data_IF_158295689051
#
_entry.id   IF_158295689051
#
_cell.length_a   1.000
_cell.length_b   1.000
_cell.length_c   1.000
_cell.angle_alpha   90.00
_cell.angle_beta   90.00
_cell.angle_gamma   90.00
#
_symmetry.space_group_name_H-M   'P 1'
#
loop_
_entity.id
_entity.type
_entity.pdbx_description
1 polymer ?
#
# COMPACT_ATOMS: atom_id res chain seq x y z
N UNK A 1 -17.24 1.91 -16.61
CA UNK A 1 -15.46 1.81 -16.08
C UNK A 1 -15.56 -0.20 -16.12
N UNK A 2 -14.39 -0.40 -16.11
CA UNK A 2 -13.86 -1.89 -16.61
C UNK A 2 -14.32 -3.00 -15.17
N UNK A 3 -14.84 -3.88 -15.22
CA UNK A 3 -15.63 -4.42 -14.22
C UNK A 3 -14.55 -5.98 -13.90
N UNK A 4 -13.82 -5.75 -14.61
CA UNK A 4 -12.72 -7.52 -14.32
C UNK A 4 -13.17 -8.82 -14.49
N UNK A 5 -13.94 -8.97 -15.34
CA UNK A 5 -14.51 -10.09 -15.18
C UNK A 5 -13.70 -10.96 -15.59
N UNK A 6 -12.55 -11.01 -16.13
CA UNK A 6 -11.49 -12.22 -16.61
C UNK A 6 -10.54 -12.57 -15.04
N UNK A 7 -10.54 -11.12 -14.31
CA UNK A 7 -9.48 -11.01 -13.05
C UNK A 7 -10.50 -11.88 -11.96
N UNK A 8 -11.56 -12.06 -11.84
CA UNK A 8 -12.87 -12.50 -11.53
C UNK A 8 -12.79 -13.78 -11.03
N UNK A 9 -12.83 -14.47 -12.31
CA UNK A 9 -12.82 -15.63 -12.87
C UNK A 9 -11.41 -16.48 -12.56
N UNK A 10 -10.20 -15.82 -12.69
CA UNK A 10 -8.51 -16.05 -12.28
C UNK A 10 -9.02 -16.51 -10.48
N UNK A 11 -9.43 -15.58 -10.05
CA UNK A 11 -9.48 -15.44 -8.60
C UNK A 11 -10.95 -16.79 -7.96
N UNK A 12 -11.44 -16.86 -8.83
CA UNK A 12 -12.76 -17.89 -8.44
C UNK A 12 -12.26 -19.33 -8.23
N UNK A 13 -11.40 -19.31 -9.67
CA UNK A 13 -10.43 -20.51 -9.62
C UNK A 13 -9.07 -20.92 -9.57
N UNK A 14 -8.81 -20.65 -8.26
CA UNK A 14 -7.80 -20.55 -7.91
C UNK A 14 -7.32 -22.12 -7.54
N UNK A 15 -5.87 -22.57 -7.86
CA UNK A 15 -5.65 -23.74 -7.43
C UNK A 15 -6.15 -24.87 -5.91
N UNK A 16 -5.94 -24.01 -5.13
CA UNK A 16 -6.57 -24.11 -3.18
C UNK A 16 -7.88 -23.94 -3.25
N UNK A 17 -8.72 -23.71 -4.05
CA UNK A 17 -9.98 -23.87 -4.01
C UNK A 17 -10.35 -25.07 -4.28
N UNK A 18 -10.17 -26.20 -3.55
CA UNK A 18 -10.03 -27.08 -3.60
C UNK A 18 -10.13 -28.42 -2.30
N UNK A 19 -11.07 -28.70 -1.67
CA UNK A 19 -11.09 -29.45 -0.31
C UNK A 19 -10.52 -30.65 -0.14
N UNK A 20 -10.17 -31.30 -1.36
CA UNK A 20 -9.68 -32.54 -1.43
C UNK A 20 -7.67 -32.22 -1.56
N UNK A 21 -7.43 -30.98 -1.47
CA UNK A 21 -5.70 -30.60 -1.38
C UNK A 21 -5.44 -31.69 0.09
N UNK A 22 -3.92 -32.46 0.11
CA UNK A 22 -3.53 -32.36 0.94
C UNK A 22 -2.96 -31.26 2.21
N UNK A 23 -2.94 -31.29 3.67
CA UNK A 23 -2.59 -30.47 5.01
C UNK A 23 -1.49 -29.61 4.39
N UNK A 24 -1.28 -28.06 4.25
CA UNK A 24 -1.95 -27.52 5.10
C UNK A 24 -3.38 -26.85 4.38
N UNK A 25 -4.04 -27.56 3.35
CA UNK A 25 -5.02 -26.83 2.77
C UNK A 25 -6.18 -27.82 2.22
N UNK A 26 -7.25 -27.69 1.43
CA UNK A 26 -8.54 -28.57 1.39
C UNK A 26 -9.24 -28.38 2.67
N UNK A 27 -9.72 -29.37 3.63
CA UNK A 27 -10.27 -29.60 4.75
C UNK A 27 -9.41 -29.31 6.16
N UNK A 28 -8.15 -29.35 5.97
CA UNK A 28 -7.20 -29.02 6.66
C UNK A 28 -7.23 -27.01 6.92
N UNK A 29 -7.36 -26.50 6.36
CA UNK A 29 -6.86 -25.27 6.14
C UNK A 29 -7.95 -24.38 6.84
N UNK A 30 -7.22 -23.75 7.86
CA UNK A 30 -7.99 -22.93 8.79
C UNK A 30 -8.08 -21.46 8.43
N UNK A 31 -9.04 -20.51 8.22
CA UNK A 31 -8.94 -19.24 7.75
C UNK A 31 -9.53 -18.35 8.39
N UNK A 32 -8.82 -17.12 7.88
CA UNK A 32 -9.25 -16.10 8.76
C UNK A 32 -9.71 -14.85 7.68
N UNK A 33 -10.96 -14.71 7.82
CA UNK A 33 -11.88 -13.41 7.30
C UNK A 33 -11.72 -12.01 8.13
N UNK A 34 -11.01 -11.02 7.29
CA UNK A 34 -11.82 -9.55 7.96
C UNK A 34 -13.16 -8.77 7.69
N UNK A 35 -13.81 -9.33 8.08
CA UNK A 35 -15.55 -8.89 7.53
C UNK A 35 -15.40 -7.43 7.68
N UNK A 36 -14.65 -6.77 8.42
CA UNK A 36 -14.15 -5.73 9.01
C UNK A 36 -13.31 -4.56 8.30
N UNK A 37 -12.67 -5.52 7.43
CA UNK A 37 -11.61 -4.59 6.34
C UNK A 37 -12.07 -3.46 5.82
N UNK A 38 -11.32 -2.41 5.88
CA UNK A 38 -11.76 -0.86 5.53
C UNK A 38 -12.36 -0.61 4.35
N UNK A 39 -13.54 -0.24 4.11
CA UNK A 39 -14.01 0.43 2.69
C UNK A 39 -13.85 2.06 1.74
N UNK A 40 -13.89 2.20 0.87
CA UNK A 40 -14.55 3.52 0.90
C UNK A 40 -13.02 4.46 1.12
N UNK A 41 -12.18 4.23 0.95
CA UNK A 41 -11.07 4.89 0.87
C UNK A 41 -9.88 4.56 0.39
N UNK A 42 -9.14 5.43 0.14
CA UNK A 42 -7.73 5.62 -1.28
C UNK A 42 -6.93 4.05 -1.07
N UNK A 43 -6.34 3.65 -1.84
CA UNK A 43 -5.08 2.29 -2.42
C UNK A 43 -4.20 2.34 -1.49
N UNK A 44 -3.93 3.40 -0.38
CA UNK A 44 -2.57 3.20 0.27
C UNK A 44 -3.29 3.26 1.44
N UNK A 45 -4.07 3.45 2.01
CA UNK A 45 -4.81 2.61 2.79
C UNK A 45 -4.80 1.81 3.14
N UNK A 46 -5.49 1.00 1.94
CA UNK A 46 -6.02 -0.22 1.97
C UNK A 46 -5.24 -1.59 1.83
N UNK A 47 -4.02 -0.77 1.01
CA UNK A 47 -2.89 -1.89 1.13
C UNK A 47 -2.16 -2.31 2.40
N UNK A 48 -1.98 -1.25 3.04
CA UNK A 48 -1.98 -1.05 4.41
C UNK A 48 -2.63 -2.11 5.43
N UNK A 49 -3.45 -1.99 5.59
CA UNK A 49 -3.83 -2.65 6.31
C UNK A 49 -3.89 -4.19 5.62
N UNK A 50 -4.34 -4.55 4.15
CA UNK A 50 -4.45 -5.39 3.91
C UNK A 50 -3.35 -6.63 4.23
N UNK A 51 -1.82 -5.79 3.62
CA UNK A 51 -0.90 -6.12 4.46
C UNK A 51 -0.42 -6.95 5.76
N UNK A 52 -0.74 -6.38 6.75
CA UNK A 52 -0.59 -6.15 7.73
C UNK A 52 -1.73 -7.82 8.42
N UNK A 53 -3.44 -7.62 7.76
CA UNK A 53 -4.24 -8.61 8.14
C UNK A 53 -3.69 -9.89 7.71
N UNK A 54 -2.95 -10.36 6.22
CA UNK A 54 -2.17 -11.32 5.51
C UNK A 54 -1.14 -11.29 6.79
N UNK A 55 -0.77 -10.71 7.26
CA UNK A 55 0.98 -10.97 7.68
C UNK A 55 0.29 -11.75 9.35
N UNK A 56 -0.85 -11.17 10.12
CA UNK A 56 -1.79 -11.62 10.73
C UNK A 56 -2.15 -12.96 10.46
N UNK A 57 -3.16 -13.62 9.33
CA UNK A 57 -3.36 -14.58 9.39
C UNK A 57 -2.09 -15.73 8.96
N UNK A 58 -0.88 -15.19 8.28
CA UNK A 58 -0.12 -16.07 8.22
C UNK A 58 0.76 -16.70 9.66
N UNK A 59 0.77 -15.54 10.54
CA UNK A 59 1.32 -15.75 11.80
C UNK A 59 0.59 -16.54 12.88
N UNK A 60 -0.56 -16.46 12.57
CA UNK A 60 -1.86 -17.37 12.95
C UNK A 60 -2.03 -18.55 12.43
N UNK A 61 -1.18 -18.99 11.49
CA UNK A 61 -0.98 -20.34 10.82
C UNK A 61 -2.45 -20.49 10.19
N UNK A 62 -3.33 -19.59 9.30
CA UNK A 62 -4.75 -19.44 9.03
C UNK A 62 -4.10 -18.84 7.42
N UNK A 63 -5.24 -19.58 6.21
CA UNK A 63 -5.46 -18.98 5.18
C UNK A 63 -6.39 -17.64 5.15
N UNK A 64 -5.29 -16.27 4.76
CA UNK A 64 -6.08 -15.49 4.71
C UNK A 64 -6.80 -15.20 3.56
N UNK A 65 -8.25 -14.34 3.96
CA UNK A 65 -9.60 -14.61 3.05
C UNK A 65 -9.41 -13.17 2.66
N UNK A 66 -9.05 -12.97 1.31
CA UNK A 66 -8.84 -11.51 0.13
C UNK A 66 -10.31 -11.37 -0.18
N UNK A 67 -10.23 -9.87 -0.24
CA UNK A 67 -11.22 -9.60 -1.08
C UNK A 67 -11.26 -8.59 -2.02
N UNK A 68 -11.84 -7.51 -2.81
CA UNK A 68 -11.56 -6.71 -3.49
C UNK A 68 -11.70 -5.38 -3.14
N UNK A 69 -10.72 -4.63 -3.59
CA UNK A 69 -10.54 -3.43 -3.26
C UNK A 69 -11.98 -2.55 -3.84
N UNK A 70 -12.49 -2.06 -2.39
CA UNK A 70 -13.97 -1.56 -2.29
C UNK A 70 -14.24 0.08 -2.19
N UNK A 71 -15.17 0.58 -3.28
CA UNK A 71 -15.53 1.75 -3.39
C UNK A 71 -17.10 1.44 -2.70
N UNK A 72 -18.03 0.51 -3.09
CA UNK A 72 -19.40 0.18 -2.54
C UNK A 72 -19.43 -0.62 -2.35
N UNK A 73 -19.73 -1.82 -1.43
CA UNK A 73 -19.88 -3.26 -1.13
C UNK A 73 -21.29 -3.95 -1.53
N UNK A 74 -22.12 -3.09 -1.29
CA UNK A 74 -23.77 -3.19 -1.52
C UNK A 74 -24.21 -2.98 -2.68
N UNK A 75 -23.80 -1.55 -3.26
CA UNK A 75 -24.62 -0.90 -4.21
C UNK A 75 -24.13 -1.78 -5.87
N UNK A 76 -24.72 -0.88 -6.92
CA UNK A 76 -24.34 -1.21 -8.12
C UNK A 76 -22.43 -1.08 -8.29
N UNK A 77 -22.37 -1.89 -9.44
CA UNK A 77 -20.75 -2.30 -9.99
C UNK A 77 -20.10 -1.36 -10.25
N UNK A 78 -20.57 0.08 -10.47
CA UNK A 78 -20.28 1.19 -10.86
C UNK A 78 -20.84 2.26 -9.95
N UNK A 79 -19.59 2.80 -9.24
CA UNK A 79 -20.17 4.09 -8.05
C UNK A 79 -19.47 5.34 -8.95
N UNK A 80 -20.23 6.47 -8.01
CA UNK A 80 -19.49 7.64 -8.12
C UNK A 80 -18.66 8.07 -7.15
N UNK A 81 -16.98 8.97 -7.89
CA UNK A 81 -16.64 9.13 -7.34
C UNK A 81 -16.54 10.45 -7.22
N UNK A 82 -16.34 11.77 -6.82
CA UNK A 82 -16.81 13.40 -7.56
C UNK A 82 -17.54 13.73 -8.79
N UNK A 83 -18.70 13.02 -8.85
CA UNK A 83 -18.96 13.17 -10.78
C UNK A 83 -18.42 12.19 -11.60
N UNK A 84 -17.48 10.95 -11.26
CA UNK A 84 -16.31 10.46 -11.84
C UNK A 84 -17.18 8.89 -11.48
N UNK A 85 -17.71 8.34 -13.10
CA UNK A 85 -17.78 6.85 -12.93
C UNK A 85 -16.64 5.94 -12.25
N UNK A 86 -16.51 5.39 -11.33
CA UNK A 86 -15.53 4.32 -11.07
C UNK A 86 -16.13 2.65 -10.89
N UNK A 87 -14.74 1.69 -11.40
CA UNK A 87 -15.79 0.31 -10.39
C UNK A 87 -16.00 0.26 -9.04
N UNK A 88 -17.15 -0.17 -8.42
CA UNK A 88 -17.80 -0.49 -7.20
C UNK A 88 -16.06 -1.00 -6.08
N UNK A 89 -16.17 -1.78 -7.29
CA UNK A 89 -15.16 -3.28 -6.15
C UNK A 89 -14.43 -3.63 -7.33
N UNK A 90 -12.94 -3.70 -7.17
CA UNK A 90 -11.44 -4.04 -7.92
C UNK A 90 -11.08 -5.15 -7.86
N UNK A 91 -10.90 -6.34 -8.37
CA UNK A 91 -10.42 -7.63 -8.04
C UNK A 91 -9.31 -7.05 -7.79
N UNK A 92 -8.10 -8.15 -6.14
CA UNK A 92 -7.18 -7.83 -5.90
C UNK A 92 -5.94 -8.03 -7.25
N UNK A 93 -6.37 -9.27 -7.43
CA UNK A 93 -5.18 -9.72 -8.73
C UNK A 93 -5.32 -8.84 -10.15
N UNK A 94 -5.82 -7.49 -10.04
CA UNK A 94 -5.90 -6.20 -10.73
C UNK A 94 -4.57 -5.56 -10.14
N UNK A 95 -4.17 -5.58 -8.98
CA UNK A 95 -3.01 -4.73 -8.23
C UNK A 95 -1.71 -5.48 -8.43
N UNK A 96 -2.03 -6.59 -7.27
CA UNK A 96 -1.03 -7.26 -6.81
C UNK A 96 -1.36 -8.58 -7.40
N UNK A 97 0.09 -9.15 -6.87
CA UNK A 97 0.19 -10.92 -7.20
C UNK A 97 0.98 -11.19 -5.90
N UNK A 98 1.22 -12.69 -5.75
CA UNK A 98 2.23 -13.14 -4.61
C UNK A 98 1.12 -14.00 -3.64
N UNK A 99 1.48 -14.20 -2.65
CA UNK A 99 0.81 -14.85 -1.18
C UNK A 99 -0.86 -14.50 -1.11
N UNK A 100 -0.40 -12.98 -0.50
CA UNK A 100 -1.63 -12.13 -0.09
C UNK A 100 -2.85 -12.82 -1.00
N UNK A 101 -2.70 -13.16 -2.63
CA UNK A 101 -4.28 -13.04 -3.80
C UNK A 101 -3.70 -14.83 -3.98
N UNK A 102 -3.17 -15.56 -3.25
CA UNK A 102 -3.22 -17.17 -3.22
C UNK A 102 -2.03 -17.84 -4.28
N UNK A 103 -1.26 -16.74 -4.54
CA UNK A 103 0.69 -17.32 -5.26
C UNK A 103 0.68 -18.09 -4.09
N UNK A 104 2.04 -18.65 -4.72
CA UNK A 104 3.18 -19.54 -4.13
C UNK A 104 3.45 -18.72 -2.56
N UNK A 105 3.11 -19.88 -1.98
CA UNK A 105 4.13 -19.29 -0.53
C UNK A 105 4.89 -20.62 -0.36
N UNK A 106 6.51 -20.06 0.00
CA UNK A 106 7.24 -21.10 0.87
C UNK A 106 6.92 -20.92 2.24
N UNK A 107 5.77 -21.71 2.47
CA UNK A 107 5.51 -21.96 4.45
C UNK A 107 4.56 -23.59 4.29
N UNK A 108 5.33 -24.70 4.94
CA UNK A 108 4.73 -26.35 4.56
C UNK A 108 3.28 -25.97 5.54
N UNK A 109 2.95 -25.20 6.66
CA UNK A 109 2.02 -25.52 7.28
C UNK A 109 1.03 -24.14 7.40
N UNK A 110 1.15 -23.41 6.81
CA UNK A 110 0.54 -22.33 6.52
C UNK A 110 -0.43 -22.42 4.62
N UNK A 111 -1.55 -22.32 5.14
CA UNK A 111 -2.06 -22.60 4.01
C UNK A 111 -2.28 -21.77 3.20
N UNK A 112 -2.40 -21.78 1.71
CA UNK A 112 -2.35 -20.38 0.47
C UNK A 112 -4.09 -19.55 1.28
N UNK A 113 -4.15 -18.06 0.72
CA UNK A 113 -4.87 -17.29 0.63
C UNK A 113 -5.61 -17.55 -0.19
N UNK A 114 -7.42 -17.27 0.04
CA UNK A 114 -8.45 -18.16 -0.79
C UNK A 114 -9.28 -16.58 -0.93
N UNK A 115 -10.12 -16.46 -2.17
CA UNK A 115 -11.26 -15.82 -1.89
C UNK A 115 -12.20 -15.96 -1.01
N UNK A 116 -12.98 -14.47 -0.90
CA UNK A 116 -14.16 -14.82 0.09
C UNK A 116 -14.92 -15.69 -0.40
N UNK A 117 -15.14 -15.52 -1.83
CA UNK A 117 -16.47 -16.02 -2.13
C UNK A 117 -16.03 -17.71 -1.69
N UNK A 118 -15.19 -18.02 -2.39
CA UNK A 118 -14.32 -19.36 -1.76
C UNK A 118 -14.73 -19.93 -0.47
N UNK A 119 -14.20 -18.86 0.87
CA UNK A 119 -14.70 -18.97 1.72
C UNK A 119 -15.97 -19.06 2.36
N UNK A 120 -16.76 -18.57 1.54
CA UNK A 120 -18.44 -17.83 1.98
C UNK A 120 -19.19 -19.45 1.59
N UNK A 121 -18.24 -20.34 0.57
CA UNK A 121 -18.88 -21.70 0.13
C UNK A 121 -18.28 -22.49 0.94
N UNK A 122 -17.07 -22.54 1.24
CA UNK A 122 -16.57 -23.76 2.42
C UNK A 122 -17.06 -23.00 3.96
N UNK A 123 -17.02 -22.51 4.37
CA UNK A 123 -17.46 -21.57 5.72
C UNK A 123 -19.22 -21.00 5.77
N UNK A 124 -20.22 -21.15 5.64
CA UNK A 124 -21.35 -21.12 6.07
C UNK A 124 -21.01 -20.60 7.44
N UNK A 125 -22.38 -19.28 7.48
CA UNK A 125 -22.68 -18.32 8.36
C UNK A 125 -22.91 -19.36 9.92
N UNK A 126 -23.14 -20.21 9.37
CA UNK A 126 -23.27 -21.25 11.13
C UNK A 126 -22.41 -21.89 11.80
N UNK A 127 -21.09 -21.99 10.72
CA UNK A 127 -19.87 -22.64 11.11
C UNK A 127 -19.03 -21.56 11.44
N UNK A 128 -18.79 -20.01 11.94
CA UNK A 128 -18.07 -19.21 11.36
C UNK A 128 -18.17 -18.94 13.11
N UNK A 129 -17.14 -19.17 13.69
CA UNK A 129 -16.69 -17.78 14.96
C UNK A 129 -16.61 -16.53 14.99
N UNK A 130 -17.21 -15.29 14.83
CA UNK A 130 -17.41 -14.45 14.60
C UNK A 130 -16.92 -13.85 16.45
N UNK A 131 -15.69 -13.37 15.36
CA UNK A 131 -14.99 -12.19 16.65
C UNK A 131 -15.33 -10.61 16.78
N UNK A 132 -15.59 -9.95 17.70
CA UNK A 132 -15.69 -8.49 17.75
C UNK A 132 -14.12 -7.87 18.15
N UNK A 133 -13.49 -7.20 17.52
CA UNK A 133 -12.01 -6.64 17.17
C UNK A 133 -11.75 -5.91 18.57
N UNK A 134 -13.05 -5.71 19.41
CA UNK A 134 -13.09 -4.41 20.55
C UNK A 134 -12.51 -5.85 21.85
N UNK A 135 -12.72 -7.12 21.56
CA UNK A 135 -13.05 -7.87 22.86
C UNK A 135 -11.08 -8.50 22.91
N UNK A 136 -10.36 -8.46 21.81
CA UNK A 136 -8.61 -8.06 22.14
C UNK A 136 -8.49 -6.67 22.25
N UNK A 137 -8.99 -5.89 20.77
CA UNK A 137 -8.36 -4.64 21.64
C UNK A 137 -8.14 -4.17 23.08
N UNK A 138 -9.66 -4.13 23.98
CA UNK A 138 -9.60 -3.81 24.87
C UNK A 138 -8.50 -3.98 26.05
N UNK A 139 -7.58 -5.30 25.37
CA UNK A 139 -7.07 -5.81 26.45
C UNK A 139 -5.58 -5.37 26.22
N UNK A 140 -5.05 -4.28 25.72
CA UNK A 140 -3.81 -4.17 24.85
C UNK A 140 -3.73 -2.80 25.33
N UNK A 141 -2.51 -2.12 25.69
CA UNK A 141 -2.57 -0.89 25.90
C UNK A 141 -2.58 -0.09 24.72
N UNK A 142 -3.23 1.60 24.89
CA UNK A 142 -3.38 2.58 23.98
C UNK A 142 -1.98 2.66 22.91
N UNK A 143 -0.90 2.44 23.63
CA UNK A 143 0.73 2.58 22.77
C UNK A 143 0.97 0.99 22.28
N UNK A 144 0.32 0.03 22.39
CA UNK A 144 0.31 -1.39 22.11
C UNK A 144 1.17 -1.32 21.06
N UNK A 145 2.39 -1.75 20.36
CA UNK A 145 2.78 -1.86 18.90
C UNK A 145 1.79 -2.99 18.04
N UNK A 146 2.76 -3.45 16.81
CA UNK A 146 1.90 -4.22 15.45
C UNK A 146 2.70 -5.68 16.81
N UNK A 147 4.02 -5.45 16.99
CA UNK A 147 3.81 -7.30 17.24
C UNK A 147 3.18 -7.60 18.56
N UNK A 148 3.03 -6.39 19.51
CA UNK A 148 1.95 -6.80 20.53
C UNK A 148 0.44 -7.28 20.41
N UNK A 149 0.07 -6.42 19.20
CA UNK A 149 -0.93 -6.91 18.73
C UNK A 149 -1.30 -8.07 18.47
N UNK A 150 -0.28 -8.27 17.40
CA UNK A 150 -0.30 -9.71 16.46
C UNK A 150 -0.15 -10.67 17.34
N UNK A 151 0.57 -10.37 18.44
CA UNK A 151 0.88 -12.20 19.53
C UNK A 151 -0.12 -12.00 20.40
N UNK A 152 -0.95 -10.94 20.47
CA UNK A 152 -2.07 -11.06 21.14
C UNK A 152 -3.24 -11.72 20.22
N UNK A 153 -3.31 -11.69 19.15
CA UNK A 153 -4.57 -12.11 18.00
C UNK A 153 -3.72 -13.27 17.66
N UNK A 154 -2.80 -13.72 17.87
CA UNK A 154 -2.44 -14.69 17.54
C UNK A 154 -2.68 -15.83 18.28
N UNK A 155 -2.41 -15.26 19.59
CA UNK A 155 -2.95 -15.67 21.15
C UNK A 155 -3.74 -16.74 21.20
N UNK A 156 -5.26 -15.64 20.72
CA UNK A 156 -6.51 -15.65 20.81
C UNK A 156 -7.09 -16.56 19.61
N UNK A 157 -6.56 -16.58 18.34
CA UNK A 157 -7.02 -17.65 17.02
C UNK A 157 -6.55 -18.74 17.56
N UNK A 158 -5.30 -19.06 18.25
CA UNK A 158 -4.72 -20.25 18.61
C UNK A 158 -5.53 -20.95 19.29
N UNK A 159 -6.81 -20.42 20.33
CA UNK A 159 -7.68 -20.79 21.34
C UNK A 159 -8.97 -21.23 20.45
N UNK A 160 -8.94 -21.53 18.89
CA UNK A 160 -10.18 -21.15 17.78
C UNK A 160 -9.67 -22.53 17.35
N UNK A 161 -10.72 -23.54 17.31
CA UNK A 161 -10.42 -25.19 16.88
C UNK A 161 -11.42 -25.07 15.48
N UNK A 162 -11.97 -23.94 15.70
CA UNK A 162 -13.00 -23.81 14.11
C UNK A 162 -12.01 -23.41 13.03
N UNK A 163 -12.09 -24.23 12.11
CA UNK A 163 -11.83 -23.31 10.66
C UNK A 163 -11.83 -22.26 10.32
N UNK A 164 -13.23 -21.88 10.59
CA UNK A 164 -13.65 -20.46 10.05
C UNK A 164 -13.93 -19.26 11.23
N UNK A 165 -12.68 -18.73 10.78
CA UNK A 165 -13.03 -17.26 11.82
C UNK A 165 -13.13 -16.30 11.25
N UNK A 166 -14.06 -15.34 11.53
CA UNK A 166 -14.52 -14.17 10.61
C UNK A 166 -14.51 -12.98 12.02
N UNK A 167 -13.27 -11.62 11.18
CA UNK A 167 -14.09 -10.48 12.29
C UNK A 167 -15.26 -9.64 11.81
N UNK A 168 -16.01 -9.39 13.13
CA UNK A 168 -17.01 -9.15 12.76
C UNK A 168 -17.53 -7.57 11.67
N UNK A 169 -17.88 -7.98 11.15
CA UNK A 169 -18.17 -6.70 10.16
C UNK A 169 -18.48 -5.03 10.87
N UNK A 170 -19.46 -5.32 11.75
CA UNK A 170 -19.71 -4.09 13.30
C UNK A 170 -18.82 -3.59 13.55
N UNK A 171 -17.66 -4.21 14.20
CA UNK A 171 -16.66 -3.72 14.76
C UNK A 171 -15.08 -3.34 13.81
N UNK A 172 -14.75 -1.97 14.73
CA UNK A 172 -13.42 -1.56 14.41
C UNK A 172 -12.54 -2.11 13.26
N UNK A 173 -12.07 -1.40 12.29
CA UNK A 173 -10.85 -2.54 11.87
C UNK A 173 -9.36 -3.25 12.65
N UNK A 174 -8.85 -4.12 12.58
CA UNK A 174 -7.87 -4.53 13.44
C UNK A 174 -6.94 -3.98 13.37
N UNK A 175 -6.66 -3.40 12.04
CA UNK A 175 -5.22 -2.05 11.51
C UNK A 175 -6.12 -1.20 11.11
N UNK A 176 -6.18 -0.16 11.76
CA UNK A 176 -6.96 1.18 11.26
C UNK A 176 -5.54 1.84 11.06
N UNK A 177 -5.91 3.55 11.00
CA UNK A 177 -4.78 4.53 10.60
C UNK A 177 -4.56 4.81 12.12
N UNK A 178 -4.97 4.72 13.62
CA UNK A 178 -4.63 4.87 14.50
C UNK A 178 -3.04 4.04 15.18
N UNK A 179 -2.83 2.92 14.30
CA UNK A 179 -1.72 2.04 14.37
C UNK A 179 -1.03 2.83 13.37
N UNK A 180 -1.62 2.90 11.29
CA UNK A 180 -0.57 2.49 10.70
C UNK A 180 0.09 4.34 10.40
N UNK A 181 -0.53 5.08 11.23
CA UNK A 181 -0.12 6.69 11.12
C UNK A 181 1.23 6.94 12.03
N UNK A 182 1.63 5.64 12.88
CA UNK A 182 2.75 6.05 14.23
C UNK A 182 3.57 4.97 14.13
N UNK A 183 4.80 5.39 14.93
CA UNK A 183 5.96 4.76 14.61
C UNK A 183 5.83 2.93 15.59
N UNK A 184 4.55 3.05 16.12
CA UNK A 184 4.71 1.47 16.50
C UNK A 184 4.50 0.92 15.63
N UNK A 185 3.50 0.96 14.18
CA UNK A 185 3.64 -0.13 13.42
C UNK A 185 5.05 -0.55 12.98
N UNK A 186 6.23 0.37 13.13
CA UNK A 186 7.37 -0.28 13.08
C UNK A 186 8.04 -1.24 13.75
N UNK A 187 7.77 -1.75 14.90
CA UNK A 187 8.21 -2.96 15.19
C UNK A 187 8.09 -4.20 14.95
N UNK A 188 7.02 -4.34 14.62
CA UNK A 188 6.73 -4.97 13.31
C UNK A 188 7.26 -5.48 12.27
N UNK A 189 7.88 -4.74 12.08
CA UNK A 189 8.65 -4.70 10.12
C UNK A 189 9.55 -5.38 10.05
N UNK A 190 10.52 -5.84 10.83
CA UNK A 190 11.38 -7.09 11.18
C UNK A 190 10.54 -8.37 10.73
N UNK A 191 9.65 -8.80 11.04
CA UNK A 191 8.62 -10.54 11.46
C UNK A 191 7.94 -10.09 10.08
N UNK A 192 6.98 -8.50 9.38
CA UNK A 192 6.81 -8.69 8.13
C UNK A 192 7.65 -8.93 6.98
N UNK A 193 9.04 -8.27 7.35
CA UNK A 193 9.50 -8.12 6.20
C UNK A 193 10.23 -9.69 5.73
N UNK A 194 10.61 -10.37 6.89
CA UNK A 194 10.64 -11.67 6.51
C UNK A 194 9.96 -12.50 6.24
N UNK A 195 8.74 -12.22 6.17
CA UNK A 195 7.48 -13.26 6.43
C UNK A 195 7.34 -13.32 4.42
N UNK A 196 6.67 -14.52 4.02
CA UNK A 196 6.24 -14.45 3.01
C UNK A 196 5.18 -13.56 1.97
N UNK A 197 4.75 -12.90 3.15
CA UNK A 197 3.38 -11.90 3.08
C UNK A 197 4.61 -10.72 2.27
N UNK A 198 5.99 -10.37 2.65
CA UNK A 198 6.49 -9.15 2.18
C UNK A 198 7.38 -10.02 0.80
N UNK A 199 7.98 -10.77 1.33
CA UNK A 199 9.41 -11.45 0.21
C UNK A 199 8.84 -11.82 -0.74
N UNK A 200 7.30 -12.68 -0.53
CA UNK A 200 7.19 -12.95 -2.05
C UNK A 200 6.32 -12.25 -2.81
N UNK A 201 5.66 -10.79 -2.35
CA UNK A 201 4.69 -9.47 -2.87
C UNK A 201 5.35 -9.64 -4.00
N UNK A 202 4.29 -9.49 -5.09
CA UNK A 202 4.30 -8.96 -6.57
C UNK A 202 3.36 -7.48 -6.80
N UNK A 203 3.67 -7.23 -7.82
CA UNK A 203 2.56 -6.84 -8.81
C UNK A 203 1.70 -7.20 -9.77
N UNK A 204 0.75 -6.71 -10.01
CA UNK A 204 -0.15 -7.83 -11.12
C UNK A 204 0.66 -7.45 -12.67
N UNK A 205 -0.04 -8.73 -13.40
CA UNK A 205 0.61 -8.58 -14.77
C UNK A 205 0.02 -7.42 -15.31
N UNK A 206 -1.06 -6.44 -14.98
CA UNK A 206 -1.59 -5.29 -15.16
C UNK A 206 -1.04 -4.15 -15.58
N UNK A 207 0.02 -4.38 -13.99
CA UNK A 207 0.68 -3.06 -13.55
C UNK A 207 1.92 -3.31 -14.26
N UNK A 208 2.66 -4.38 -14.63
CA UNK A 208 3.67 -4.65 -15.01
C UNK A 208 4.18 -4.36 -16.59
N UNK A 209 2.75 -5.02 -17.27
CA UNK A 209 2.68 -4.52 -18.70
C UNK A 209 2.22 -2.74 -18.68
N UNK A 210 1.53 -2.12 -18.06
CA UNK A 210 1.36 -0.39 -17.92
C UNK A 210 2.98 0.14 -17.57
N UNK A 211 3.82 -0.41 -17.08
CA UNK A 211 5.27 -0.20 -16.34
C UNK A 211 6.10 -0.34 -17.60
N UNK A 212 6.43 -1.58 -18.52
CA UNK A 212 6.51 -2.05 -19.41
C UNK A 212 6.08 -1.17 -20.54
N UNK A 213 4.90 -0.98 -21.22
CA UNK A 213 4.63 0.02 -22.24
C UNK A 213 4.83 1.67 -21.89
N UNK A 214 5.14 2.18 -20.88
CA UNK A 214 5.60 3.35 -20.33
C UNK A 214 7.06 3.72 -20.36
N UNK A 215 7.68 2.75 -20.13
CA UNK A 215 9.54 2.63 -20.21
C UNK A 215 10.23 3.99 -19.95
N UNK A 216 9.47 4.71 -21.19
CA UNK A 216 10.49 6.03 -21.66
C UNK A 216 10.29 7.36 -20.51
N UNK A 217 9.32 6.81 -19.58
CA UNK A 217 9.41 7.57 -18.68
C UNK A 217 10.24 7.30 -17.32
N UNK A 218 11.03 6.06 -17.54
CA UNK A 218 11.46 5.30 -15.98
C UNK A 218 12.90 4.97 -16.64
N UNK A 219 13.15 4.76 -17.35
CA UNK A 219 14.80 4.27 -18.15
C UNK A 219 14.79 2.46 -18.56
N UNK A 220 14.94 2.61 -19.30
CA UNK A 220 14.95 1.08 -20.15
C UNK A 220 15.59 0.02 -18.82
N UNK A 221 14.40 -1.21 -18.82
CA UNK A 221 14.69 -2.05 -17.85
C UNK A 221 16.42 -3.04 -18.31
N UNK A 222 16.84 -3.02 -17.48
CA UNK A 222 18.42 -3.30 -18.32
C UNK A 222 17.66 -4.87 -18.47
N UNK A 223 18.59 -5.76 -19.36
CA UNK A 223 17.77 -6.57 -20.54
C UNK A 223 17.65 -7.73 -19.20
N UNK A 224 18.47 -8.13 -18.11
CA UNK A 224 18.50 -9.38 -17.04
C UNK A 224 17.91 -8.57 -15.91
N UNK A 225 17.50 -7.39 -15.88
CA UNK A 225 16.58 -7.46 -14.09
C UNK A 225 16.10 -7.92 -13.47
N UNK A 226 15.37 -8.64 -12.84
CA UNK A 226 15.08 -9.00 -11.76
C UNK A 226 13.93 -8.17 -11.12
N UNK A 227 12.48 -8.29 -10.67
CA UNK A 227 11.17 -7.98 -10.55
C UNK A 227 11.62 -6.62 -9.58
N UNK A 228 12.80 -6.45 -8.64
CA UNK A 228 13.78 -5.53 -7.64
C UNK A 228 14.22 -4.43 -7.94
N UNK A 229 15.00 -4.85 -9.02
CA UNK A 229 16.23 -4.03 -9.15
C UNK A 229 15.65 -2.26 -9.56
N UNK A 230 16.63 -1.77 -8.93
CA UNK A 230 16.80 -0.34 -8.79
C UNK A 230 16.91 0.16 -9.67
N UNK A 231 15.89 1.30 -10.60
CA UNK A 231 15.55 2.29 -11.54
C UNK A 231 16.95 3.25 -11.43
N UNK A 232 18.21 2.85 -11.97
CA UNK A 232 19.10 4.11 -12.21
C UNK A 232 19.16 5.46 -12.81
N UNK A 233 19.62 6.19 -12.34
CA UNK A 233 19.55 7.24 -12.91
C UNK A 233 18.20 8.30 -12.63
N UNK A 234 16.86 7.72 -12.11
CA UNK A 234 15.49 7.97 -11.86
C UNK A 234 15.21 8.40 -9.92
N UNK A 235 15.16 9.53 -10.32
CA UNK A 235 14.50 10.16 -9.46
C UNK A 235 12.83 10.37 -9.39
N UNK A 236 12.25 9.55 -8.19
CA UNK A 236 10.98 9.47 -8.67
C UNK A 236 10.40 10.79 -7.72
N UNK A 237 9.24 11.12 -7.43
CA UNK A 237 8.62 12.32 -7.01
C UNK A 237 7.25 12.24 -6.60
N UNK A 238 6.76 11.77 -4.90
CA UNK A 238 5.66 11.60 -4.80
C UNK A 238 4.59 12.93 -4.38
N UNK A 239 4.22 13.52 -5.51
CA UNK A 239 3.47 14.97 -5.06
C UNK A 239 1.87 14.81 -5.11
N UNK A 240 1.87 15.23 -3.92
CA UNK A 240 0.16 14.88 -3.52
C UNK A 240 -0.37 16.16 -3.82
N UNK A 241 -1.48 16.53 -4.91
CA UNK A 241 -2.29 17.60 -5.12
C UNK A 241 -4.10 17.03 -4.85
N UNK A 242 -4.67 18.27 -5.46
CA UNK A 242 -6.51 17.80 -5.61
C UNK A 242 -6.78 17.83 -4.03
N UNK A 243 -7.10 16.90 -3.89
CA UNK A 243 -8.22 16.92 -2.59
C UNK A 243 -7.17 16.83 -0.84
N UNK A 244 -5.68 16.89 -1.41
CA UNK A 244 -4.72 17.14 -0.58
C UNK A 244 -4.52 18.26 0.57
N UNK A 245 -4.90 19.48 0.07
CA UNK A 245 -5.17 19.95 0.36
C UNK A 245 -5.86 20.73 1.51
N UNK A 246 -7.03 20.45 1.77
CA UNK A 246 -8.28 20.31 2.90
C UNK A 246 -7.48 19.10 3.91
N UNK A 247 -6.54 17.86 3.25
CA UNK A 247 -6.44 17.11 4.28
C UNK A 247 -5.05 17.76 4.89
N UNK A 248 -4.46 18.27 4.02
CA UNK A 248 -3.20 18.91 4.90
C UNK A 248 -3.26 20.15 5.81
N UNK A 249 -4.62 20.66 5.48
CA UNK A 249 -5.01 21.50 6.64
C UNK A 249 -5.33 21.03 8.11
N UNK A 250 -5.93 19.85 7.43
CA UNK A 250 -6.82 18.45 8.70
C UNK A 250 -5.45 18.17 9.66
N UNK A 251 -4.40 17.35 8.78
CA UNK A 251 -3.09 16.83 9.19
C UNK A 251 -2.30 18.37 10.43
N UNK A 252 -2.19 19.53 9.91
CA UNK A 252 -1.86 20.42 10.89
C UNK A 252 -2.88 20.55 12.01
N UNK A 253 -3.95 21.09 11.99
CA UNK A 253 -5.03 21.01 12.66
C UNK A 253 -4.91 20.22 13.78
N UNK A 254 -4.60 19.15 13.41
CA UNK A 254 -4.33 17.59 14.22
C UNK A 254 -3.95 17.22 14.71
N UNK A 255 -2.38 18.07 14.80
CA UNK A 255 -0.90 17.84 14.90
C UNK A 255 -0.33 16.26 14.72
N UNK A 256 -0.76 15.93 13.44
CA UNK A 256 -0.65 14.37 12.43
C UNK A 256 1.04 14.38 12.62
N UNK A 257 1.39 13.50 13.17
CA UNK A 257 3.27 12.69 12.53
C UNK A 257 3.03 12.25 10.84
N UNK A 258 4.14 12.11 10.39
CA UNK A 258 4.31 11.37 9.17
C UNK A 258 3.95 9.95 9.69
N UNK A 259 3.14 9.56 8.40
CA UNK A 259 2.36 8.05 8.85
C UNK A 259 3.97 7.26 9.43
N UNK A 260 3.54 5.94 10.00
CA UNK A 260 4.54 5.23 10.29
C UNK A 260 5.64 4.12 9.34
N UNK A 261 5.50 3.80 8.85
CA UNK A 261 6.39 3.04 7.43
C UNK A 261 6.88 4.36 7.03
N UNK A 262 6.77 6.02 7.05
CA UNK A 262 7.43 7.41 6.70
C UNK A 262 8.26 7.58 7.88
N UNK A 263 8.36 6.96 9.11
CA UNK A 263 9.26 7.15 9.98
C UNK A 263 10.13 6.56 10.78
N UNK A 264 10.93 5.54 9.69
CA UNK A 264 12.13 4.39 10.09
C UNK A 264 12.85 4.98 10.34
N UNK A 265 13.64 4.90 11.86
CA UNK A 265 15.17 5.69 11.77
C UNK A 265 16.61 5.36 10.96
N UNK A 266 16.44 5.19 10.26
CA UNK A 266 17.13 4.90 8.70
C UNK A 266 17.35 6.07 7.70
N UNK A 267 15.69 6.47 8.10
CA UNK A 267 15.69 7.73 7.01
C UNK A 267 16.08 9.03 7.23
N UNK A 268 16.66 9.89 5.97
CA UNK A 268 17.02 10.71 6.54
C UNK A 268 16.47 12.19 7.17
N UNK A 269 14.97 11.88 6.53
CA UNK A 269 13.79 13.16 6.84
C UNK A 269 13.01 13.09 7.64
N UNK A 270 13.54 13.44 9.46
CA UNK A 270 12.13 13.43 9.79
C UNK A 270 11.16 14.66 10.14
N UNK A 271 10.30 14.32 10.59
CA UNK A 271 9.47 15.22 11.38
C UNK A 271 8.61 14.90 12.49
N UNK A 272 8.99 15.73 13.25
CA UNK A 272 8.33 15.51 14.78
C UNK A 272 6.94 16.23 15.07
N UNK A 273 5.70 16.14 15.08
CA UNK A 273 4.61 16.34 15.61
C UNK A 273 4.80 17.19 16.62
N UNK A 274 3.79 18.70 16.32
CA UNK A 274 3.95 19.49 17.46
C UNK A 274 2.85 18.57 18.67
N UNK A 275 2.97 18.93 19.59
CA UNK A 275 3.01 18.04 21.21
C UNK A 275 1.67 18.83 21.57
N UNK A 276 1.17 20.13 21.22
CA UNK A 276 -0.01 20.77 20.99
C UNK A 276 0.05 21.34 19.54
N UNK A 277 -1.42 21.74 19.01
CA UNK A 277 -1.57 22.99 17.73
C UNK A 277 -0.69 24.29 18.67
N UNK A 278 -0.10 24.27 17.11
CA UNK A 278 1.03 25.75 17.82
C UNK A 278 2.36 25.73 18.68
N UNK A 279 2.60 24.66 19.16
CA UNK A 279 3.86 24.12 19.65
C UNK A 279 4.99 23.56 19.08
N UNK A 280 6.19 24.10 18.78
CA UNK A 280 7.18 23.13 18.30
C UNK A 280 7.21 23.36 16.88
N UNK A 281 6.80 22.75 15.52
CA UNK A 281 6.75 22.84 14.29
C UNK A 281 5.65 23.53 13.70
N UNK A 282 6.29 24.37 13.07
CA UNK A 282 5.37 25.61 12.39
C UNK A 282 3.97 25.47 11.80
N UNK A 283 2.81 26.11 11.26
CA UNK A 283 1.85 25.56 10.38
C UNK A 283 2.75 25.58 9.33
N UNK A 284 3.56 26.73 9.04
CA UNK A 284 4.61 26.76 7.54
C UNK A 284 5.38 25.49 7.10
N UNK A 285 6.24 24.97 8.40
CA UNK A 285 6.90 23.95 8.00
C UNK A 285 5.74 22.69 7.78
N UNK A 286 4.49 22.23 8.94
CA UNK A 286 4.24 21.46 8.25
C UNK A 286 3.43 21.70 6.70
N UNK A 287 2.89 22.77 6.78
CA UNK A 287 2.39 22.95 5.13
C UNK A 287 3.41 22.75 4.05
N UNK A 288 4.69 23.41 4.43
CA UNK A 288 6.38 22.87 3.21
C UNK A 288 5.86 21.39 3.16
N UNK A 289 6.01 20.53 4.55
CA UNK A 289 6.02 18.69 3.96
C UNK A 289 5.18 18.29 3.54
N UNK A 290 3.42 18.71 3.65
CA UNK A 290 2.24 18.37 3.76
C UNK A 290 1.85 18.59 1.82
N UNK A 291 2.27 19.76 1.64
CA UNK A 291 1.75 20.79 0.87
C UNK A 291 2.62 21.41 -0.06
N UNK A 292 4.03 21.30 -0.44
CA UNK A 292 4.91 22.33 -0.71
C UNK A 292 4.18 22.84 -2.00
N UNK A 293 4.97 24.13 -1.93
CA UNK A 293 4.91 24.62 -3.12
C UNK A 293 5.52 24.51 -4.58
N UNK A 294 5.74 24.67 -5.93
CA UNK A 294 6.72 24.55 -7.03
C UNK A 294 7.49 24.74 -6.66
N UNK A 295 8.20 26.36 -6.25
CA UNK A 295 9.52 26.46 -5.61
C UNK A 295 10.36 25.56 -5.01
N UNK A 296 9.07 25.25 -3.52
CA UNK A 296 9.52 24.57 -2.86
C UNK A 296 9.68 22.96 -2.75
N UNK A 297 9.28 22.00 -3.97
CA UNK A 297 9.59 20.93 -4.79
C UNK A 297 10.91 21.48 -5.12
N UNK A 298 11.45 22.28 -6.29
CA UNK A 298 12.57 22.45 -7.19
C UNK A 298 13.92 22.39 -5.84
N UNK A 299 13.84 23.62 -5.06
CA UNK A 299 14.73 23.88 -4.22
C UNK A 299 14.84 22.10 -3.22
N UNK A 300 13.61 21.16 -2.79
CA UNK A 300 13.85 20.11 -2.14
C UNK A 300 14.86 18.95 -3.27
N UNK A 301 14.22 19.23 -4.83
CA UNK A 301 14.82 18.38 -5.58
C UNK A 301 16.68 18.55 -5.72
N UNK A 302 16.38 19.97 -5.63
CA UNK A 302 18.35 20.59 -5.68
C UNK A 302 19.24 20.05 -4.89
N UNK A 303 18.27 20.00 -3.93
CA UNK A 303 19.51 19.53 -2.74
C UNK A 303 19.28 17.92 -2.21
N UNK A 304 19.02 17.04 -2.70
CA UNK A 304 18.58 15.91 -2.62
C UNK A 304 19.18 14.85 -3.81
N UNK A 305 18.98 15.60 -5.32
CA UNK A 305 19.34 15.00 -6.65
C UNK A 305 20.92 14.63 -6.49
N UNK A 306 21.37 13.21 -6.52
CA UNK A 306 22.39 13.19 -6.94
C UNK A 306 22.92 13.55 -7.96
N UNK A 307 24.30 13.75 -8.50
CA UNK A 307 25.17 13.96 -9.82
C UNK A 307 24.64 13.17 -10.76
N UNK A 308 24.42 11.96 -10.57
CA UNK A 308 24.24 10.73 -12.22
C UNK A 308 22.52 10.87 -12.31
N UNK A 309 21.57 11.61 -11.72
CA UNK A 309 20.52 11.71 -11.57
C UNK A 309 20.16 12.47 -13.03
N UNK A 310 19.81 11.40 -14.31
CA UNK A 310 19.53 11.96 -15.46
C UNK A 310 17.98 12.10 -15.40
N UNK A 311 17.07 11.37 -14.61
CA UNK A 311 15.74 11.36 -15.00
C UNK A 311 14.63 11.51 -14.16
N UNK A 312 13.28 12.33 -14.08
CA UNK A 312 12.23 12.62 -13.09
C UNK A 312 11.58 12.29 -13.39
N UNK A 313 11.08 11.39 -12.24
CA UNK A 313 9.07 11.09 -12.70
C UNK A 313 8.81 11.61 -11.59
N UNK A 314 6.81 12.11 -12.08
CA UNK A 314 6.26 12.82 -11.03
C UNK A 314 5.17 11.87 -10.75
N UNK A 315 4.97 10.96 -9.29
CA UNK A 315 3.73 10.81 -9.07
C UNK A 315 2.80 11.35 -8.49
N UNK A 316 1.48 11.57 -9.32
CA UNK A 316 0.39 12.72 -8.77
C UNK A 316 -0.87 12.42 -9.27
N UNK A 317 -1.53 13.23 -8.62
CA UNK A 317 -3.16 13.35 -8.79
C UNK A 317 -3.09 14.76 -9.32
N UNK A 318 -2.06 15.39 -9.46
CA UNK A 318 -2.48 17.22 -10.09
C UNK A 318 -3.27 17.24 -11.36
N UNK A 319 -3.54 18.66 -11.60
CA UNK A 319 -4.25 19.00 -12.75
C UNK A 319 -3.05 19.46 -13.49
N UNK A 320 -3.10 19.17 -14.61
CA UNK A 320 -2.39 19.06 -16.40
C UNK A 320 -1.29 20.54 -16.09
N UNK A 321 -2.17 21.48 -16.08
CA UNK A 321 -1.34 23.08 -16.21
C UNK A 321 -0.51 22.97 -15.48
N UNK A 322 -1.13 22.57 -13.77
CA UNK A 322 0.08 22.70 -12.72
C UNK A 322 1.26 21.89 -13.18
N UNK A 323 1.55 20.59 -13.44
CA UNK A 323 2.17 19.86 -13.47
C UNK A 323 2.97 20.87 -15.12
N UNK A 324 2.62 21.43 -15.96
CA UNK A 324 3.50 21.77 -17.21
C UNK A 324 4.39 23.07 -16.65
N UNK A 325 3.58 23.63 -15.30
CA UNK A 325 4.20 24.66 -14.48
C UNK A 325 5.64 23.59 -14.32
N UNK A 326 5.73 22.99 -13.02
CA UNK A 326 5.99 22.18 -12.72
C UNK A 326 7.35 21.63 -13.14
N UNK A 327 6.79 21.00 -14.60
CA UNK A 327 8.00 20.41 -15.65
C UNK A 327 8.75 21.22 -15.91
N UNK A 328 8.66 22.28 -16.38
CA UNK A 328 9.00 23.66 -16.43
C UNK A 328 10.06 23.96 -15.71
N UNK A 329 9.56 24.35 -14.00
CA UNK A 329 10.42 24.54 -13.16
C UNK A 329 11.75 23.57 -13.04
N UNK A 330 11.35 21.92 -12.78
CA UNK A 330 12.30 21.26 -12.70
C UNK A 330 13.03 21.37 -13.47
N UNK A 331 13.08 21.52 -15.41
CA UNK A 331 13.60 21.63 -16.06
C UNK A 331 14.99 22.77 -16.63
N UNK A 332 14.39 24.04 -15.89
CA UNK A 332 14.92 25.55 -15.52
C UNK A 332 16.36 25.00 -14.40
N UNK A 333 15.77 24.37 -13.43
CA UNK A 333 16.82 24.07 -12.68
C UNK A 333 17.80 22.85 -13.00
N UNK A 334 17.56 22.17 -13.40
CA UNK A 334 18.49 21.35 -14.14
C UNK A 334 18.44 20.80 -15.12
N UNK A 335 19.14 20.71 -16.06
CA UNK A 335 18.95 20.14 -17.66
C UNK A 335 19.11 18.35 -17.28
N UNK A 336 18.08 17.81 -17.00
CA UNK A 336 17.70 16.36 -16.39
C UNK A 336 17.88 15.71 -18.22
N UNK A 337 18.74 15.05 -18.07
CA UNK A 337 19.66 14.55 -19.45
C UNK A 337 18.75 13.75 -20.24
N UNK A 338 17.43 13.18 -19.50
CA UNK A 338 16.32 11.97 -19.80
C UNK A 338 14.86 12.57 -19.78
N UNK A 339 15.40 14.15 -19.26
CA UNK A 339 13.60 14.80 -18.92
C UNK A 339 13.15 14.05 -17.48
N UNK A 340 11.83 15.11 -17.64
CA UNK A 340 10.80 14.54 -17.05
C UNK A 340 9.61 14.14 -17.84
N UNK A 341 9.04 12.79 -16.56
CA UNK A 341 7.66 12.82 -17.08
C UNK A 341 6.70 12.50 -15.45
N UNK A 342 5.38 12.16 -15.62
CA UNK A 342 4.39 12.27 -14.93
C UNK A 342 2.93 11.02 -15.12
N UNK A 343 3.12 11.22 -13.87
CA UNK A 343 1.70 10.32 -13.89
C UNK A 343 0.47 10.83 -14.89
N UNK A 344 0.61 11.69 -15.14
CA UNK A 344 -0.64 12.04 -16.62
C UNK A 344 0.26 11.75 -18.27
N UNK A 345 1.42 11.49 -18.45
CA UNK A 345 1.85 11.16 -19.31
C UNK A 345 1.90 9.96 -19.78
N UNK A 346 1.50 9.30 -18.64
CA UNK A 346 1.31 7.28 -19.20
C UNK A 346 0.23 7.15 -19.87
N UNK A 347 0.43 6.29 -20.76
CA UNK A 347 -0.40 5.45 -21.73
C UNK A 347 -0.84 4.36 -20.99
N UNK A 348 -2.12 4.60 -20.43
CA UNK A 348 -2.51 3.29 -19.93
C UNK A 348 -3.84 2.71 -20.65
N UNK A 349 -3.81 1.78 -20.38
CA UNK A 349 -5.04 1.04 -20.94
C UNK A 349 -6.28 1.53 -20.28
N UNK A 350 -7.86 1.18 -20.36
CA UNK A 350 -8.49 1.89 -20.06
C UNK A 350 -8.52 0.83 -18.81
N UNK A 351 -8.21 -0.34 -18.32
CA UNK A 351 -8.26 -0.97 -17.10
C UNK A 351 -7.38 -0.38 -16.32
N UNK A 352 -6.19 -0.60 -16.99
CA UNK A 352 -4.90 0.24 -16.18
C UNK A 352 -5.21 1.57 -15.65
N UNK A 353 -5.78 2.05 -15.95
CA UNK A 353 -6.61 3.63 -15.41
C UNK A 353 -7.19 3.79 -14.45
N UNK A 354 -7.82 2.92 -13.98
CA UNK A 354 -8.14 3.08 -12.45
C UNK A 354 -7.39 2.46 -11.31
N UNK A 355 -6.35 1.88 -12.25
CA UNK A 355 -5.32 1.57 -10.57
C UNK A 355 -3.79 2.36 -10.87
N UNK A 356 -3.86 3.06 -11.38
CA UNK A 356 -2.76 4.03 -12.00
C UNK A 356 -1.87 4.04 -11.11
N UNK A 357 -2.51 4.45 -9.60
CA UNK A 357 -1.77 4.21 -8.34
C UNK A 357 -0.59 3.56 -8.11
N UNK A 358 -0.54 1.98 -8.18
CA UNK A 358 -0.35 1.19 -8.21
C UNK A 358 1.16 0.72 -9.68
N UNK A 359 0.62 1.18 -10.76
CA UNK A 359 1.99 1.54 -11.57
C UNK A 359 3.19 2.56 -11.22
N UNK A 360 2.50 3.88 -10.61
CA UNK A 360 3.31 4.74 -9.37
C UNK A 360 3.79 3.80 -8.40
N UNK A 361 3.41 3.33 -7.53
CA UNK A 361 3.66 2.80 -6.56
C UNK A 361 5.43 1.85 -6.78
N UNK A 362 4.59 1.01 -7.94
CA UNK A 362 6.06 0.35 -8.58
C UNK A 362 7.02 1.14 -9.52
N UNK A 363 6.83 2.11 -10.13
CA UNK A 363 7.93 3.11 -10.18
C UNK A 363 8.98 3.81 -8.80
N UNK A 364 8.05 4.24 -7.69
CA UNK A 364 8.63 4.63 -6.84
C UNK A 364 9.20 3.57 -5.75
N UNK A 365 8.71 2.80 -5.53
CA UNK A 365 9.68 1.09 -4.93
C UNK A 365 11.21 1.32 -5.34
N UNK A 366 10.94 1.28 -6.88
CA UNK A 366 11.90 1.10 -7.80
C UNK A 366 13.18 2.65 -7.73
N UNK A 367 12.75 3.48 -7.76
CA UNK A 367 13.60 4.56 -8.06
C UNK A 367 14.56 4.54 -7.15
N UNK A 368 16.27 5.27 -7.68
CA UNK A 368 17.08 4.69 -6.95
C UNK A 368 16.64 5.88 -6.46
N UNK A 369 16.20 7.24 -6.80
CA UNK A 369 16.17 7.98 -5.63
C UNK A 369 14.82 8.50 -5.71
N UNK A 370 13.97 8.48 -4.24
CA UNK A 370 12.84 8.97 -4.06
C UNK A 370 12.39 10.27 -3.20
N UNK A 371 11.46 11.03 -3.30
CA UNK A 371 10.74 11.89 -2.64
C UNK A 371 9.62 11.69 -2.29
N UNK A 372 9.30 11.62 -1.16
CA UNK A 372 7.69 11.07 -0.84
C UNK A 372 6.97 12.23 0.12
N UNK A 373 5.72 12.02 -0.56
CA UNK A 373 4.83 12.37 1.27
C UNK A 373 5.02 12.16 2.82
N UNK A 374 5.62 12.84 3.32
CA UNK A 374 5.47 11.49 4.94
C UNK A 374 4.20 11.93 5.25
N UNK A 375 3.22 12.60 5.23
CA UNK A 375 1.78 12.30 5.51
C UNK A 375 1.04 11.33 4.71
N UNK A 376 1.36 10.93 3.96
CA UNK A 376 0.27 10.02 2.97
C UNK A 376 1.14 8.63 2.67
N UNK A 377 -0.18 7.69 2.93
CA UNK A 377 -0.45 6.26 2.96
C UNK A 377 0.42 5.32 1.83
N UNK A 378 0.42 6.26 0.79
CA UNK A 378 0.40 6.01 -0.41
C UNK A 378 2.16 5.74 -0.15
N UNK A 379 2.89 7.10 -0.20
CA UNK A 379 4.39 6.98 0.26
C UNK A 379 4.78 5.94 1.49
N UNK A 380 3.62 5.74 2.75
CA UNK A 380 4.27 4.67 3.65
C UNK A 380 4.45 3.70 2.76
N UNK A 381 3.78 3.24 1.63
CA UNK A 381 3.46 1.97 1.54
C UNK A 381 5.38 1.87 0.16
N UNK A 382 4.64 2.47 -0.32
CA UNK A 382 6.62 2.52 -1.22
C UNK A 382 7.55 2.66 -0.42
N UNK A 383 7.77 3.17 0.94
CA UNK A 383 8.87 3.11 1.80
C UNK A 383 8.70 1.82 2.60
N UNK A 384 7.71 1.40 2.58
CA UNK A 384 7.89 -0.41 3.27
C UNK A 384 8.40 -1.29 2.37
N UNK A 385 7.89 -0.74 0.86
CA UNK A 385 8.33 -1.74 -0.19
C UNK A 385 10.12 -1.70 -0.80
N UNK A 386 10.26 -0.19 -0.01
CA UNK A 386 11.86 0.25 -0.05
C UNK A 386 12.82 -0.16 0.60
N UNK A 387 11.91 -0.22 1.88
CA UNK A 387 13.14 -0.57 3.06
C UNK A 387 13.25 -2.51 3.23
N UNK A 388 12.13 -2.78 2.34
CA UNK A 388 12.29 -4.20 2.44
C UNK A 388 13.52 -4.71 1.32
N UNK A 389 13.70 -3.96 -0.01
CA UNK A 389 15.05 -4.06 -0.83
C UNK A 389 16.16 -4.25 -0.62
N UNK A 390 16.85 -5.09 0.14
CA UNK A 390 18.52 -4.67 0.20
C UNK A 390 19.36 -3.67 -0.58
N UNK A 391 18.71 -3.71 -2.16
CA UNK A 391 19.79 -2.91 -3.04
C UNK A 391 19.48 -1.17 -3.11
N UNK A 392 18.01 -1.28 -2.33
CA UNK A 392 18.15 -0.01 -2.00
C UNK A 392 18.52 0.68 -1.21
N UNK A 393 18.84 2.26 -0.84
CA UNK A 393 20.15 3.08 0.38
C UNK A 393 18.63 3.53 1.27
N UNK A 394 18.34 3.11 2.23
CA UNK A 394 17.68 4.35 3.21
C UNK A 394 17.62 5.64 3.11
N UNK A 395 19.34 6.15 3.01
CA UNK A 395 19.12 7.52 2.19
C UNK A 395 19.06 7.73 1.71
N UNK A 396 18.47 6.89 0.71
CA UNK A 396 18.14 7.56 -0.51
C UNK A 396 16.78 8.05 -0.70
N UNK A 397 15.81 7.68 -0.03
CA UNK A 397 14.84 8.06 0.69
C UNK A 397 14.32 9.29 1.24
N UNK A 398 13.42 9.98 0.66
CA UNK A 398 13.08 11.63 1.24
C UNK A 398 12.12 11.57 1.61
N UNK A 399 11.51 12.93 2.13
CA UNK A 399 10.53 13.42 2.13
C UNK A 399 10.52 14.64 1.91
N UNK A 400 9.18 15.59 1.99
CA UNK A 400 8.96 16.82 1.49
C UNK A 400 9.36 17.64 2.59
#
# INVERSE_FOLDING_TARGET
>A
PPLYEEYRELERNLPQHNLSLPYPEGTHAKFLWAANHGDHFGWGNYMEEMILDAFLAYSAHRAYVFDNYTWDREGPEITDWYGKPIPARIPLSVFISGPIIGGPMRSPDVPRAVSREYFFSVCPESERVVLDTRTVQNTLTKDATLSEIVDRWVTTLDLIDSPCVELARSSPPLFSYELTNTIRVLDGFPALSQSPILSDFGWSPLILGAFTDNFKYFGPPSALEASSAPLKGLLALHVRRGDYELWCQSAYNNSMPFTGFNSFPALPDKYVAPDAPGSGTTPEETRRRCWPSTDEIVERVRAVAAPHTTRVYVMTNAPRPWLADLKRALLEARPWADGVGTSRDLELSWEAKFVAEAVDMYVGQRAEQFIGNGFSSLTSNVVLLRMHNPELDPLDTHFW
#
